data_IF_790689560580
#
_entry.id   IF_790689560580
#
_cell.length_a   1.000
_cell.length_b   1.000
_cell.length_c   1.000
_cell.angle_alpha   90.00
_cell.angle_beta   90.00
_cell.angle_gamma   90.00
#
_symmetry.space_group_name_H-M   'P 1'
#
loop_
_entity.id
_entity.type
_entity.pdbx_description
1 polymer ?
#
# COMPACT_ATOMS: atom_id res chain seq x y z
N UNK A 1 11.99 -1.51 -2.59
CA UNK A 1 12.60 -0.20 -2.53
C UNK A 1 14.16 -0.74 -2.52
N UNK A 2 15.09 -1.43 -1.81
CA UNK A 2 16.09 -1.25 -1.68
C UNK A 2 16.98 -1.70 -2.51
N UNK A 3 16.50 -2.62 -3.70
CA UNK A 3 17.31 -3.19 -4.72
C UNK A 3 16.99 -2.43 -6.12
N UNK A 4 15.51 -2.26 -5.84
CA UNK A 4 15.21 -1.73 -7.11
C UNK A 4 15.00 0.03 -7.28
N UNK A 5 15.39 0.56 -5.98
CA UNK A 5 15.10 2.00 -6.25
C UNK A 5 13.56 2.48 -6.25
N UNK A 6 12.69 1.96 -5.82
CA UNK A 6 11.23 2.38 -6.21
C UNK A 6 10.87 3.31 -4.73
N UNK A 7 10.02 4.08 -5.14
CA UNK A 7 9.49 4.31 -3.43
C UNK A 7 9.02 3.55 -3.12
N UNK A 8 7.59 3.74 -2.02
CA UNK A 8 7.24 3.17 -1.26
C UNK A 8 5.70 2.42 -1.83
N UNK A 9 4.88 3.44 -2.21
CA UNK A 9 3.75 3.00 -2.90
C UNK A 9 4.11 2.84 -4.47
N UNK A 10 5.21 2.66 -4.91
CA UNK A 10 5.34 1.98 -6.33
C UNK A 10 6.07 0.61 -6.01
N UNK A 11 6.46 0.51 -4.67
CA UNK A 11 6.91 -0.96 -4.47
C UNK A 11 5.92 -2.01 -3.97
N UNK A 12 4.44 -1.00 -3.78
CA UNK A 12 3.32 -1.82 -2.94
C UNK A 12 2.85 -2.40 -4.46
N UNK A 13 2.30 -1.57 -5.35
CA UNK A 13 1.93 -1.69 -6.58
C UNK A 13 2.32 -2.76 -7.40
N UNK A 14 3.55 -2.83 -7.01
CA UNK A 14 4.39 -3.49 -7.84
C UNK A 14 4.18 -5.20 -7.14
N UNK A 15 4.16 -5.75 -6.09
CA UNK A 15 3.86 -6.55 -5.44
C UNK A 15 2.87 -7.17 -5.53
N UNK A 16 0.97 -6.21 -5.28
CA UNK A 16 0.08 -6.74 -5.61
C UNK A 16 -0.51 -6.49 -6.74
N UNK A 17 0.44 -6.21 -7.69
CA UNK A 17 -0.06 -6.36 -9.50
C UNK A 17 0.88 -7.69 -9.98
N UNK A 18 2.08 -7.80 -9.77
CA UNK A 18 3.09 -8.48 -10.18
C UNK A 18 3.37 -9.88 -9.67
N UNK A 19 3.04 -9.92 -8.07
CA UNK A 19 3.85 -10.87 -7.23
C UNK A 19 3.30 -11.93 -7.09
N UNK A 20 1.84 -11.25 -6.88
CA UNK A 20 0.54 -12.57 -6.45
C UNK A 20 -0.17 -12.80 -8.01
N UNK A 21 0.18 -14.25 -8.08
CA UNK A 21 -0.40 -14.63 -9.66
C UNK A 21 -2.12 -14.86 -9.34
N UNK A 22 -2.45 -15.87 -8.92
CA UNK A 22 -3.91 -15.85 -8.79
C UNK A 22 -4.32 -15.49 -7.75
N UNK A 23 -3.27 -15.00 -6.78
CA UNK A 23 -3.49 -15.02 -4.93
C UNK A 23 -4.53 -13.71 -5.01
N UNK A 24 -5.24 -13.12 -4.01
CA UNK A 24 -5.97 -12.15 -3.63
C UNK A 24 -5.51 -11.92 -2.42
N UNK A 25 -5.03 -10.85 -2.34
CA UNK A 25 -4.50 -10.22 -1.07
C UNK A 25 -4.01 -8.49 -0.58
N UNK A 26 -4.40 -7.72 0.43
CA UNK A 26 -3.83 -6.55 0.44
C UNK A 26 -2.51 -5.97 1.47
N UNK A 27 -1.97 -5.06 1.59
CA UNK A 27 -1.43 -4.84 2.43
C UNK A 27 -1.25 -3.48 2.81
N UNK A 28 -0.78 -3.00 4.20
CA UNK A 28 -0.32 -1.29 4.42
C UNK A 28 1.02 -1.78 4.51
N UNK A 29 1.85 -0.35 4.33
CA UNK A 29 3.17 -0.28 4.16
C UNK A 29 3.65 1.28 4.67
N UNK A 30 4.86 1.57 5.91
CA UNK A 30 5.16 2.27 6.10
C UNK A 30 6.58 2.77 5.65
N UNK A 31 7.21 3.88 5.08
CA UNK A 31 8.32 4.24 5.36
C UNK A 31 8.96 4.99 5.76
N UNK A 32 10.55 5.11 6.60
CA UNK A 32 11.08 5.35 7.44
C UNK A 32 11.18 7.16 7.02
N UNK A 33 10.90 8.08 6.42
CA UNK A 33 10.17 9.21 5.61
C UNK A 33 9.57 9.26 6.50
N UNK A 34 8.46 8.99 6.80
CA UNK A 34 6.86 8.95 7.07
C UNK A 34 6.18 8.89 5.88
N UNK A 35 6.12 8.46 4.71
CA UNK A 35 5.46 7.90 3.69
C UNK A 35 4.37 6.86 4.44
N UNK A 36 3.21 6.90 4.02
CA UNK A 36 2.20 6.14 3.99
C UNK A 36 1.72 5.04 2.74
N UNK A 37 1.73 4.13 2.94
CA UNK A 37 1.22 3.66 1.27
C UNK A 37 -0.24 2.19 1.78
N UNK A 38 -0.79 1.74 0.92
CA UNK A 38 -1.37 0.67 0.79
C UNK A 38 -1.90 0.41 -0.89
N UNK A 39 -2.29 -1.14 -0.63
CA UNK A 39 -2.74 -1.41 -1.84
C UNK A 39 -3.70 -2.96 -1.68
N UNK A 40 -4.86 -3.08 -2.58
CA UNK A 40 -5.26 -4.79 -2.31
C UNK A 40 -5.84 -4.66 -4.00
N UNK A 41 -6.02 -6.12 -4.19
CA UNK A 41 -6.71 -7.00 -5.89
C UNK A 41 -7.89 -7.22 -5.38
N UNK A 42 -8.17 -7.67 -4.04
CA UNK A 42 -9.71 -7.77 -3.62
C UNK A 42 -10.39 -7.03 -3.96
N UNK A 43 -12.11 -7.50 -3.70
CA UNK A 43 -13.09 -6.48 -3.59
C UNK A 43 -13.18 -4.79 -2.88
N UNK A 44 -12.36 -5.01 -1.97
CA UNK A 44 -12.45 -3.83 -0.64
C UNK A 44 -10.94 -4.65 0.64
N UNK A 45 -10.46 -3.12 1.09
CA UNK A 45 -10.00 -3.82 1.92
C UNK A 45 -10.25 -2.59 3.60
N UNK A 46 -10.81 -2.93 4.31
CA UNK A 46 -11.42 -2.50 5.44
C UNK A 46 -9.60 -1.26 6.20
N UNK A 47 -9.57 -0.71 6.18
CA UNK A 47 -8.26 0.49 6.17
C UNK A 47 -8.33 1.38 6.81
N UNK A 48 -7.65 2.62 7.57
CA UNK A 48 -7.04 3.34 8.10
C UNK A 48 -5.72 3.94 7.68
N UNK A 49 -5.66 4.95 7.98
CA UNK A 49 -4.02 5.59 7.73
C UNK A 49 -3.88 6.85 7.95
N UNK A 50 -2.86 7.45 8.51
CA UNK A 50 -2.51 8.67 8.87
C UNK A 50 -0.88 9.03 8.86
N UNK A 51 -0.77 10.29 9.07
CA UNK A 51 0.63 10.83 8.93
C UNK A 51 0.64 11.88 9.57
N UNK A 52 1.45 12.42 10.11
CA UNK A 52 2.31 13.56 11.11
C UNK A 52 1.39 15.10 10.39
N UNK A 53 1.57 14.94 9.35
CA UNK A 53 1.11 16.52 8.28
C UNK A 53 -0.23 16.29 8.36
N UNK A 54 -1.01 15.69 9.19
CA UNK A 54 -2.34 15.82 8.82
C UNK A 54 -3.30 14.99 8.16
N UNK A 55 -3.02 14.40 7.27
CA UNK A 55 -3.23 13.57 6.49
C UNK A 55 -3.69 12.40 6.93
N UNK A 56 -5.37 11.88 7.07
CA UNK A 56 -6.26 11.05 7.65
C UNK A 56 -7.44 10.46 6.31
N UNK A 57 -7.52 8.74 6.11
CA UNK A 57 -8.22 7.88 5.11
C UNK A 57 -8.43 6.92 6.27
N UNK A 58 -10.20 6.70 5.60
CA UNK A 58 -10.79 5.38 6.69
C UNK A 58 -11.32 5.25 5.48
N UNK A 59 -11.18 3.92 4.88
CA UNK A 59 -11.74 3.40 3.52
C UNK A 59 -12.07 1.67 3.83
N UNK A 60 -12.83 1.12 2.60
CA UNK A 60 -13.41 -0.26 2.38
C UNK A 60 -12.70 -0.14 1.11
N UNK A 61 -13.86 0.37 0.10
CA UNK A 61 -13.46 0.52 -1.20
C UNK A 61 -12.32 1.54 -1.56
N UNK A 62 -12.01 1.38 -3.62
CA UNK A 62 -11.57 2.07 -4.08
C UNK A 62 -12.38 3.80 -4.05
#
# INVERSE_FOLDING_TARGET
MEYKGLGLQEAVDFVIKNRLDEGYAGLIAVFSKGEVAYGFNCNGMFRGCASEDGFMEVGIWE
#
